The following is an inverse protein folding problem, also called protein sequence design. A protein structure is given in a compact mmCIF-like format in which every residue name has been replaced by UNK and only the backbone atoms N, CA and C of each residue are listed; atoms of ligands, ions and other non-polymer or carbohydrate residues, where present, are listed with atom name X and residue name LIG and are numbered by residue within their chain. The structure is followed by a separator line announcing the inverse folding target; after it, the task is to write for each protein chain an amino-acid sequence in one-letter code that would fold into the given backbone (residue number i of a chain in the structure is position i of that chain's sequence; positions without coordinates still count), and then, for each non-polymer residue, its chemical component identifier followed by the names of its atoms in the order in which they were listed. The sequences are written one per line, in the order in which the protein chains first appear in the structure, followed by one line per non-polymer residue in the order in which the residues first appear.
data_IF_487281715511
#
_entry.id   IF_487281715511
#
_cell.length_a   1.000
_cell.length_b   1.000
_cell.length_c   1.000
_cell.angle_alpha   90.00
_cell.angle_beta   90.00
_cell.angle_gamma   90.00
#
_symmetry.space_group_name_H-M   'P 1'
#
loop_
_entity.id
_entity.type
_entity.pdbx_description
1 polymer ?
#
# COMPACT_ATOMS: atom_id res chain seq x y z
N UNK A 1 67.22 -0.83 -20.67
CA UNK A 1 66.36 -0.41 -19.90
C UNK A 1 66.12 0.95 -20.37
N UNK A 2 64.59 0.77 -20.11
CA UNK A 2 63.71 2.11 -20.30
C UNK A 2 62.37 1.43 -19.24
N UNK A 3 62.12 1.79 -17.82
CA UNK A 3 60.85 2.04 -17.65
C UNK A 3 60.09 2.68 -17.87
N UNK A 4 58.91 2.00 -18.35
CA UNK A 4 57.38 3.07 -18.88
C UNK A 4 56.75 2.41 -18.02
N UNK A 5 55.96 3.12 -16.83
CA UNK A 5 54.70 3.38 -16.16
C UNK A 5 53.70 3.53 -16.79
N UNK A 6 52.41 2.96 -16.08
CA UNK A 6 51.17 3.13 -15.78
C UNK A 6 50.17 2.88 -17.20
N UNK A 7 48.89 2.66 -17.17
CA UNK A 7 47.89 2.17 -16.78
C UNK A 7 47.13 1.20 -16.69
N UNK A 8 46.61 0.19 -15.52
CA UNK A 8 45.36 -0.54 -15.89
C UNK A 8 43.90 0.68 -16.15
N UNK A 9 43.40 0.36 -16.74
CA UNK A 9 42.08 1.01 -17.35
C UNK A 9 41.34 -0.36 -17.38
N UNK A 10 40.62 -0.36 -15.43
CA UNK A 10 39.54 -0.84 -15.06
C UNK A 10 38.45 0.21 -15.31
N UNK A 11 37.70 -0.28 -16.17
CA UNK A 11 36.37 0.64 -16.49
C UNK A 11 35.39 -0.14 -15.49
N UNK A 12 35.30 0.41 -14.42
CA UNK A 12 34.09 -0.01 -13.82
C UNK A 12 32.72 0.69 -13.85
N UNK A 13 32.54 -0.13 -14.86
CA UNK A 13 31.04 0.05 -15.40
C UNK A 13 30.06 -0.42 -14.18
N UNK A 14 30.17 0.13 -13.08
CA UNK A 14 28.78 -0.66 -12.53
C UNK A 14 28.65 0.50 -10.95
N UNK A 15 28.23 1.77 -11.11
CA UNK A 15 27.49 2.63 -10.97
C UNK A 15 26.18 3.86 -11.64
N UNK A 16 24.85 2.82 -11.31
CA UNK A 16 23.62 3.19 -11.28
C UNK A 16 22.24 2.20 -11.13
N UNK A 17 22.89 1.03 -10.31
CA UNK A 17 21.57 0.69 -9.53
C UNK A 17 21.07 1.39 -8.36
N UNK A 18 20.55 2.78 -8.68
CA UNK A 18 20.01 3.45 -7.83
C UNK A 18 18.83 2.66 -7.25
N UNK A 19 19.34 2.15 -6.04
CA UNK A 19 18.47 1.71 -5.24
C UNK A 19 17.71 3.11 -5.05
N UNK A 20 16.61 3.07 -5.12
CA UNK A 20 15.26 4.02 -5.35
C UNK A 20 15.31 3.59 -3.67
N UNK A 21 15.04 4.80 -2.81
CA UNK A 21 14.59 4.54 -1.58
C UNK A 21 13.49 4.33 -1.12
N UNK A 22 12.69 4.29 -2.55
CA UNK A 22 11.44 4.09 -1.69
C UNK A 22 11.07 2.26 -1.38
N UNK A 23 10.61 2.49 -0.22
CA UNK A 23 10.26 1.06 0.61
C UNK A 23 8.91 0.51 0.19
N UNK A 24 8.77 -0.92 -0.82
CA UNK A 24 7.72 -0.92 -1.18
C UNK A 24 6.86 -1.60 0.20
N UNK A 25 5.57 -1.22 0.11
CA UNK A 25 4.45 -1.45 1.04
C UNK A 25 4.32 -2.78 1.20
N UNK A 26 3.75 -3.72 2.53
CA UNK A 26 3.44 -5.24 2.09
C UNK A 26 2.16 -5.29 2.23
N UNK A 27 1.62 -6.43 1.61
CA UNK A 27 0.28 -6.57 1.71
C UNK A 27 0.34 -8.37 2.75
N UNK A 28 0.61 -8.14 3.82
CA UNK A 28 0.71 -9.06 4.48
C UNK A 28 -0.83 -9.54 5.05
N UNK A 29 -0.88 -10.82 5.98
CA UNK A 29 -1.88 -11.12 6.57
C UNK A 29 -1.74 -10.23 8.41
N UNK A 30 -2.50 -9.70 8.91
CA UNK A 30 -2.61 -8.92 9.82
C UNK A 30 -2.53 -10.09 11.16
N UNK A 31 -1.82 -9.85 12.14
CA UNK A 31 -1.90 -10.53 13.79
C UNK A 31 -3.22 -10.52 14.51
N UNK A 32 -4.24 -11.07 14.66
CA UNK A 32 -5.84 -10.69 14.98
C UNK A 32 -6.15 -11.72 16.48
N UNK A 33 -6.34 -10.96 17.38
CA UNK A 33 -6.99 -11.99 18.65
C UNK A 33 -7.41 -13.21 18.10
N UNK A 34 -7.96 -13.91 18.91
CA UNK A 34 -9.37 -14.95 18.40
C UNK A 34 -10.57 -14.49 18.06
N UNK A 35 -10.83 -13.19 18.67
CA UNK A 35 -12.16 -12.79 18.60
C UNK A 35 -12.50 -11.72 17.27
N UNK A 36 -11.57 -11.25 16.96
CA UNK A 36 -11.30 -10.43 15.56
C UNK A 36 -10.68 -11.05 14.27
N UNK A 37 -10.12 -12.78 14.44
CA UNK A 37 -10.14 -13.43 13.23
C UNK A 37 -11.28 -13.91 12.21
N UNK A 38 -11.09 -13.09 11.24
CA UNK A 38 -12.54 -13.32 10.26
C UNK A 38 -11.18 -13.29 8.77
N UNK A 39 -11.56 -14.60 8.57
CA UNK A 39 -10.10 -14.46 7.48
C UNK A 39 -10.97 -14.46 6.06
N UNK A 40 -11.99 -14.37 6.04
CA UNK A 40 -12.24 -14.49 4.43
C UNK A 40 -12.38 -12.36 4.56
N UNK A 41 -12.84 -11.87 5.49
CA UNK A 41 -12.12 -10.37 5.26
C UNK A 41 -10.68 -9.97 5.01
N UNK A 42 -9.77 -10.60 5.84
CA UNK A 42 -8.84 -10.62 5.83
C UNK A 42 -7.44 -10.62 4.46
N UNK A 43 -7.96 -11.96 4.10
CA UNK A 43 -7.75 -12.07 2.59
C UNK A 43 -8.37 -11.33 1.88
N UNK A 44 -9.38 -11.01 1.85
CA UNK A 44 -10.24 -9.70 0.79
C UNK A 44 -9.33 -8.54 0.78
N UNK A 45 -8.69 -8.29 2.28
CA UNK A 45 -8.03 -7.09 1.88
C UNK A 45 -6.64 -7.33 1.93
N UNK A 46 -6.21 -8.35 2.18
CA UNK A 46 -4.79 -8.31 1.38
C UNK A 46 -5.08 -8.39 0.54
N UNK A 47 -5.52 -8.81 -0.51
CA UNK A 47 -5.68 -9.41 -2.12
C UNK A 47 -5.97 -7.55 -2.87
N UNK A 48 -6.90 -7.00 -2.15
CA UNK A 48 -7.19 -5.66 -2.66
C UNK A 48 -6.12 -4.67 -2.12
N UNK A 49 -5.32 -4.98 -1.44
CA UNK A 49 -3.58 -4.17 -0.93
C UNK A 49 -2.65 -4.07 -2.21
N UNK A 50 -2.64 -5.78 -2.46
CA UNK A 50 -1.67 -5.92 -3.33
C UNK A 50 -1.83 -5.78 -4.50
N UNK A 51 -3.34 -5.24 -5.04
CA UNK A 51 -3.58 -4.95 -6.52
C UNK A 51 -3.61 -3.67 -6.38
N UNK A 52 -3.55 -2.73 -5.03
CA UNK A 52 -3.52 -1.45 -5.03
C UNK A 52 -2.24 -0.98 -5.08
N UNK A 53 -1.39 -1.90 -4.47
CA UNK A 53 0.26 -1.55 -4.38
C UNK A 53 0.83 -1.30 -6.10
N UNK A 54 0.35 -2.53 -6.97
CA UNK A 54 0.88 -2.73 -8.26
C UNK A 54 0.39 -1.95 -8.93
N UNK A 55 -1.03 -1.41 -8.87
CA UNK A 55 -2.25 -0.86 -9.93
C UNK A 55 -1.84 0.54 -9.68
N UNK A 56 -1.76 1.44 -8.40
CA UNK A 56 -1.94 2.68 -8.01
C UNK A 56 -0.97 3.30 -7.32
N UNK A 57 0.01 2.52 -6.44
CA UNK A 57 0.80 3.14 -5.12
C UNK A 57 2.34 3.17 -5.66
N UNK A 58 2.84 2.13 -6.38
CA UNK A 58 3.97 1.79 -6.90
C UNK A 58 3.78 2.88 -8.19
N UNK A 59 3.06 3.15 -9.19
CA UNK A 59 3.50 4.03 -10.31
C UNK A 59 3.50 5.16 -9.44
N UNK A 60 2.52 5.90 -8.71
CA UNK A 60 2.45 7.50 -8.30
C UNK A 60 3.96 7.49 -7.35
N UNK A 61 4.54 6.54 -6.34
CA UNK A 61 5.73 7.03 -5.33
C UNK A 61 7.02 6.82 -6.12
N UNK A 62 6.95 6.04 -7.79
CA UNK A 62 7.63 6.41 -8.57
C UNK A 62 7.68 7.44 -9.94
N UNK A 63 6.58 8.52 -9.72
CA UNK A 63 6.37 9.87 -10.12
C UNK A 63 6.07 9.18 -11.65
N UNK A 64 5.97 8.20 -12.25
CA UNK A 64 5.46 7.70 -13.21
C UNK A 64 3.63 8.29 -14.17
N UNK A 65 3.68 9.07 -15.20
CA UNK A 65 2.51 9.60 -15.55
C UNK A 65 1.07 8.70 -15.34
N UNK A 66 -0.07 9.01 -14.47
CA UNK A 66 -0.71 8.77 -14.69
C UNK A 66 -1.78 7.82 -15.82
N UNK A 67 -1.81 6.67 -15.78
CA UNK A 67 -2.70 5.85 -16.67
C UNK A 67 -4.02 5.33 -16.50
N UNK A 68 -4.42 5.31 -15.31
CA UNK A 68 -5.66 4.93 -14.97
C UNK A 68 -6.24 5.83 -13.86
N UNK A 69 -7.21 5.67 -13.06
CA UNK A 69 -8.51 6.11 -12.27
C UNK A 69 -7.80 6.15 -11.09
N UNK A 70 -7.39 5.07 -10.68
CA UNK A 70 -6.58 5.16 -8.57
C UNK A 70 -5.56 5.94 -8.78
N UNK A 71 -4.33 6.01 -9.69
CA UNK A 71 -3.42 6.95 -9.64
C UNK A 71 -3.50 8.18 -10.18
N UNK A 72 -4.65 8.58 -11.32
CA UNK A 72 -5.00 9.94 -11.02
C UNK A 72 -5.64 10.34 -9.87
N UNK A 73 -6.49 9.71 -9.37
CA UNK A 73 -6.98 10.31 -8.13
C UNK A 73 -5.78 10.50 -6.71
N UNK A 74 -5.28 9.15 -6.70
CA UNK A 74 -4.23 9.53 -5.55
C UNK A 74 -3.03 10.24 -5.53
N UNK A 75 -2.44 10.68 -6.99
CA UNK A 75 -1.84 11.57 -7.54
C UNK A 75 -2.87 12.91 -7.75
N UNK A 76 -3.71 13.55 -8.06
CA UNK A 76 -4.86 14.68 -7.39
C UNK A 76 -4.44 15.22 -6.42
N UNK A 77 -4.46 13.96 -5.36
CA UNK A 77 -4.58 14.11 -3.81
C UNK A 77 -3.34 14.46 -3.25
N UNK A 78 -2.41 14.23 -3.66
CA UNK A 78 -0.88 14.77 -3.13
C UNK A 78 -0.44 15.91 -3.92
N UNK A 79 -0.79 16.23 -5.14
CA UNK A 79 -0.65 17.34 -5.72
C UNK A 79 -1.38 18.56 -5.67
N UNK A 80 -2.65 18.18 -5.20
CA UNK A 80 -3.21 19.47 -4.58
C UNK A 80 -2.48 20.13 -3.35
N UNK A 81 -1.83 19.37 -2.27
CA UNK A 81 -1.77 19.26 -0.60
C UNK A 81 -0.47 19.45 -0.97
N UNK A 82 0.48 19.08 -1.76
CA UNK A 82 2.07 18.81 -1.83
C UNK A 82 2.67 19.41 -3.03
N UNK A 83 1.88 19.76 -3.82
CA UNK A 83 2.78 20.01 -5.42
C UNK A 83 3.16 18.50 -5.86
N UNK A 84 4.09 18.65 -6.73
CA UNK A 84 5.23 17.62 -6.88
C UNK A 84 5.83 17.14 -5.87
N UNK A 85 5.98 17.66 -4.77
CA UNK A 85 7.23 17.93 -3.57
C UNK A 85 6.65 16.40 -2.56
N UNK A 86 5.58 15.49 -2.65
CA UNK A 86 5.43 14.84 -1.90
C UNK A 86 6.41 13.49 -1.70
N UNK A 87 6.40 13.37 -0.54
CA UNK A 87 7.37 12.13 0.00
C UNK A 87 6.51 10.39 0.13
N UNK A 88 7.23 9.32 0.22
CA UNK A 88 6.42 8.32 0.29
C UNK A 88 5.99 8.46 1.99
N UNK A 89 5.79 8.87 2.74
CA UNK A 89 4.73 9.06 3.99
C UNK A 89 3.72 9.75 3.38
N UNK A 90 3.98 10.94 2.37
CA UNK A 90 2.39 11.68 2.00
C UNK A 90 1.75 10.26 0.93
N UNK A 91 1.94 9.70 0.09
CA UNK A 91 1.97 8.68 -0.55
C UNK A 91 0.82 7.58 0.23
N UNK A 92 1.77 7.35 1.40
CA UNK A 92 1.28 6.34 2.49
C UNK A 92 -0.28 6.76 3.73
N UNK A 93 -0.51 8.17 3.74
CA UNK A 93 -1.56 9.11 4.07
C UNK A 93 -2.42 9.24 3.50
N UNK A 94 -2.32 8.99 2.21
CA UNK A 94 -3.40 9.53 0.48
C UNK A 94 -4.10 8.25 0.67
N UNK A 95 -2.81 7.05 0.56
CA UNK A 95 -3.33 5.32 0.20
C UNK A 95 -4.34 4.79 0.95
N UNK A 96 -4.02 5.28 2.57
CA UNK A 96 -4.64 5.10 3.39
C UNK A 96 -6.27 5.82 3.73
N UNK A 97 -6.61 6.80 3.10
CA UNK A 97 -7.37 7.41 2.81
C UNK A 97 -9.13 6.72 1.68
N UNK A 98 -7.59 6.58 0.84
CA UNK A 98 -8.53 6.34 -1.18
C UNK A 98 -8.77 4.12 -1.09
N UNK A 99 -7.88 3.96 0.20
CA UNK A 99 -7.83 2.16 -0.11
C UNK A 99 -8.59 1.70 0.84
N UNK A 100 -8.88 2.58 2.20
CA UNK A 100 -10.23 2.05 2.96
C UNK A 100 -11.49 2.32 2.69
N UNK A 101 -11.65 3.37 1.52
CA UNK A 101 -12.82 3.87 1.48
C UNK A 101 -13.66 2.65 0.15
N UNK A 102 -12.78 2.28 -0.76
CA UNK A 102 -12.95 1.21 -1.09
C UNK A 102 -13.01 -0.73 -0.76
N UNK A 103 -11.92 -0.69 0.39
CA UNK A 103 -12.10 -1.88 1.23
C UNK A 103 -13.80 -1.67 2.73
N UNK A 104 -13.86 -0.40 2.72
CA UNK A 104 -15.46 -0.37 3.41
C UNK A 104 -16.29 -0.74 2.70
N UNK A 105 -15.97 -0.43 1.39
CA UNK A 105 -17.89 -0.89 0.52
C UNK A 105 -17.60 -2.55 0.12
N UNK A 106 -16.24 -2.62 0.43
CA UNK A 106 -16.39 -4.50 -0.04
C UNK A 106 -16.86 -5.24 1.46
N UNK A 107 -15.71 -4.91 2.40
CA UNK A 107 -16.48 -5.37 3.39
C UNK A 107 -18.18 -5.21 4.04
N UNK A 108 -18.66 -4.27 3.43
CA UNK A 108 -20.32 -4.00 3.68
C UNK A 108 -20.83 -4.71 3.00
N UNK A 109 -20.17 -4.90 1.46
CA UNK A 109 -20.91 -6.03 0.21
C UNK A 109 -20.81 -7.62 1.40
N UNK A 110 -19.50 -7.74 1.58
CA UNK A 110 -19.10 -9.24 2.16
C UNK A 110 -20.36 -9.86 3.00
N UNK A 111 -20.11 -8.65 4.06
CA UNK A 111 -21.56 -8.70 5.33
C UNK A 111 -22.80 -8.77 4.83
N UNK A 112 -23.29 -8.91 3.71
CA UNK A 112 -24.54 -8.86 2.98
C UNK A 112 -24.71 -10.37 2.60
N UNK A 113 -23.84 -10.58 1.64
CA UNK A 113 -23.60 -11.83 0.73
C UNK A 113 -23.43 -12.66 1.54
N UNK A 114 -22.50 -13.09 2.18
CA UNK A 114 -22.15 -13.70 3.29
C UNK A 114 -22.46 -14.19 4.55
N UNK A 115 -23.74 -14.62 4.99
CA UNK A 115 -24.51 -14.59 6.49
C UNK A 115 -23.26 -15.11 7.51
N UNK A 116 -22.50 -16.01 6.98
CA UNK A 116 -21.30 -17.15 7.97
C UNK A 116 -20.07 -15.42 8.46
N UNK A 117 -20.14 -14.66 7.34
CA UNK A 117 -18.49 -13.86 7.84
C UNK A 117 -19.61 -12.58 8.76
N UNK A 118 -21.10 -12.20 8.05
CA UNK A 118 -22.19 -11.48 8.75
C UNK A 118 -21.76 -11.83 10.41
N UNK A 119 -22.76 -12.76 10.33
CA UNK A 119 -22.70 -13.42 12.08
C UNK A 119 -21.12 -13.45 12.54
N UNK A 120 -19.81 -13.51 12.63
CA UNK A 120 -18.88 -13.66 12.80
C UNK A 120 -18.57 -12.22 13.27
N UNK A 121 -18.81 -11.15 12.21
CA UNK A 121 -18.44 -9.68 12.42
C UNK A 121 -19.20 -9.53 13.45
N UNK A 122 -20.45 -9.58 13.53
CA UNK A 122 -21.68 -9.06 14.90
C UNK A 122 -20.74 -9.38 16.21
N UNK A 123 -20.45 -10.74 16.58
CA UNK A 123 -19.95 -11.01 17.91
C UNK A 123 -18.79 -10.36 17.45
N UNK A 124 -17.66 -10.42 16.72
CA UNK A 124 -16.42 -10.06 16.84
C UNK A 124 -16.69 -8.16 17.73
N UNK A 125 -17.35 -7.55 16.74
CA UNK A 125 -17.40 -6.44 16.96
C UNK A 125 -18.75 -5.61 17.42
N UNK A 126 -18.88 -4.72 18.39
CA UNK A 126 -20.10 -3.82 18.61
C UNK A 126 -20.70 -2.51 17.68
N UNK A 127 -19.73 -2.43 16.56
CA UNK A 127 -20.79 -1.59 15.85
C UNK A 127 -19.44 -1.79 13.68
N UNK A 128 -20.19 -1.10 13.00
CA UNK A 128 -19.44 -1.47 11.83
C UNK A 128 -18.25 -0.61 11.44
N UNK A 129 -18.59 0.96 12.39
CA UNK A 129 -17.67 1.63 12.66
C UNK A 129 -16.06 1.65 13.45
N UNK A 130 -16.46 0.41 14.17
CA UNK A 130 -15.40 -0.24 15.31
C UNK A 130 -14.73 -1.37 14.12
N UNK A 131 -15.64 -1.73 13.52
CA UNK A 131 -14.89 -2.97 12.92
C UNK A 131 -13.97 -2.14 11.42
N UNK A 132 -14.76 -1.37 10.68
CA UNK A 132 -13.58 -0.26 10.42
C UNK A 132 -12.45 -0.13 10.34
N UNK A 133 -12.74 1.00 11.77
CA UNK A 133 -11.45 1.59 12.19
C UNK A 133 -10.62 0.24 12.41
N UNK A 134 -10.80 -0.89 12.96
CA UNK A 134 -10.05 -2.30 13.74
C UNK A 134 -9.15 -2.11 12.27
N UNK A 135 -9.92 -2.54 10.76
CA UNK A 135 -9.48 -2.82 9.81
C UNK A 135 -8.36 -2.21 9.25
N UNK A 136 -8.72 -0.97 9.36
CA UNK A 136 -7.78 -0.06 9.18
C UNK A 136 -6.84 0.23 9.68
N UNK A 137 -6.67 0.16 11.07
CA UNK A 137 -5.35 -0.04 11.90
C UNK A 137 -4.37 -1.17 11.14
N UNK A 138 -5.11 -2.52 11.79
CA UNK A 138 -4.18 -3.08 11.20
C UNK A 138 -3.85 -3.59 9.89
N UNK A 139 -4.26 -2.83 8.72
CA UNK A 139 -3.63 -3.25 7.36
C UNK A 139 -3.15 -1.64 6.73
N UNK A 140 -2.82 -0.66 7.69
CA UNK A 140 -2.64 0.39 6.57
C UNK A 140 -1.33 0.23 6.34
N UNK A 141 -1.00 1.45 4.98
CA UNK A 141 0.13 1.60 4.72
C UNK A 141 0.78 2.26 5.84
N UNK A 142 2.20 1.76 6.21
CA UNK A 142 2.98 1.97 7.56
C UNK A 142 3.75 3.56 7.21
N UNK A 143 3.30 4.85 7.64
CA UNK A 143 4.28 5.84 7.85
C UNK A 143 5.24 5.76 8.78
N UNK A 144 6.50 6.10 8.16
CA UNK A 144 7.77 6.26 8.98
C UNK A 144 8.07 7.52 10.00
#
# INVERSE_FOLDING_TARGET
MKYGYVASLILAAALLAGCSGIKTPKADLASHDARHDIPAIDQMIVEMKQDYIQACYMPVIKRDPPINACQTELFQMLERRYHMNYTQNHVDMASNDLFFKDVNTKITELLRKDREVGNAARRAFGSTNEMMAYYREAYKFQTN
#
